data_IF_942677230665
#
_entry.id   IF_942677230665
#
_cell.length_a   1.000
_cell.length_b   1.000
_cell.length_c   1.000
_cell.angle_alpha   90.00
_cell.angle_beta   90.00
_cell.angle_gamma   90.00
#
_symmetry.space_group_name_H-M   'P 1'
#
loop_
_entity.id
_entity.type
_entity.pdbx_description
1 polymer ?
#
# COMPACT_ATOMS: atom_id res chain seq x y z
N UNK A 1 19.99 -84.05 34.28
CA UNK A 1 20.60 -82.57 34.03
C UNK A 1 19.41 -82.28 32.77
N UNK A 2 18.45 -81.31 33.13
CA UNK A 2 17.57 -80.79 31.41
C UNK A 2 17.57 -79.89 31.24
N UNK A 3 17.94 -79.58 30.23
CA UNK A 3 18.67 -77.75 29.55
C UNK A 3 16.95 -77.30 29.41
N UNK A 4 16.49 -76.62 29.79
CA UNK A 4 15.31 -75.62 29.26
C UNK A 4 15.94 -74.23 28.14
N UNK A 5 15.89 -74.63 27.12
CA UNK A 5 15.54 -73.18 26.30
C UNK A 5 14.07 -72.39 26.97
N UNK A 6 14.69 -70.86 26.18
CA UNK A 6 13.96 -69.91 26.39
C UNK A 6 13.35 -69.70 25.05
N UNK A 7 11.88 -69.48 24.77
CA UNK A 7 11.42 -69.02 23.80
C UNK A 7 11.50 -67.91 23.27
N UNK A 8 11.61 -67.14 21.79
CA UNK A 8 12.10 -66.36 21.58
C UNK A 8 10.81 -65.34 21.33
N UNK A 9 10.22 -64.17 21.93
CA UNK A 9 8.84 -63.41 21.75
C UNK A 9 9.34 -62.73 20.29
N UNK A 10 8.93 -62.60 19.24
CA UNK A 10 9.63 -62.05 17.91
C UNK A 10 8.14 -60.40 19.01
N UNK A 11 8.82 -59.54 18.88
CA UNK A 11 8.30 -58.03 19.02
C UNK A 11 8.15 -57.64 17.50
N UNK A 12 6.51 -57.40 17.09
CA UNK A 12 6.74 -56.49 15.65
C UNK A 12 6.43 -55.48 15.79
N UNK A 13 7.16 -54.82 15.53
CA UNK A 13 7.39 -53.36 15.98
C UNK A 13 6.60 -52.46 14.29
N UNK A 14 5.81 -51.90 14.65
CA UNK A 14 4.75 -51.06 13.92
C UNK A 14 5.57 -50.14 13.49
N UNK A 15 6.45 -49.83 12.46
CA UNK A 15 6.66 -48.75 11.53
C UNK A 15 5.55 -47.85 11.11
N UNK A 16 4.81 -46.71 12.64
CA UNK A 16 3.77 -45.73 11.68
C UNK A 16 4.95 -44.89 11.43
N UNK A 17 4.48 -45.15 9.61
CA UNK A 17 5.10 -43.79 8.31
C UNK A 17 4.45 -42.27 8.80
N UNK A 18 4.92 -41.82 9.99
CA UNK A 18 4.41 -40.19 10.08
C UNK A 18 4.47 -39.53 8.56
N UNK A 19 3.45 -38.85 7.82
CA UNK A 19 3.87 -38.91 6.51
C UNK A 19 4.13 -37.41 6.62
N UNK A 20 5.33 -36.77 7.02
CA UNK A 20 6.13 -35.67 7.14
C UNK A 20 5.34 -34.89 6.10
N UNK A 21 3.99 -34.31 6.18
CA UNK A 21 3.52 -32.50 5.11
C UNK A 21 4.87 -32.34 5.20
N UNK A 22 5.51 -32.04 3.71
CA UNK A 22 6.54 -31.69 2.97
C UNK A 22 6.05 -29.89 3.58
N UNK A 23 7.06 -28.95 3.59
CA UNK A 23 6.31 -27.55 3.93
C UNK A 23 5.77 -27.15 2.35
N UNK A 24 4.24 -26.81 2.50
CA UNK A 24 4.24 -26.45 1.10
C UNK A 24 4.43 -25.07 0.79
N UNK A 25 5.31 -25.01 -0.11
CA UNK A 25 6.27 -24.04 -0.10
C UNK A 25 4.74 -22.72 -0.50
N UNK A 26 4.71 -21.50 0.67
CA UNK A 26 3.68 -20.44 0.78
C UNK A 26 3.86 -19.82 -0.97
N UNK A 27 3.17 -20.33 -1.65
CA UNK A 27 2.30 -19.56 -3.14
C UNK A 27 2.80 -18.65 -2.88
N UNK A 28 3.42 -17.26 -3.60
CA UNK A 28 3.91 -16.02 -3.41
C UNK A 28 2.11 -15.96 -4.29
N UNK A 29 1.33 -15.73 -4.49
CA UNK A 29 0.09 -15.24 -4.74
C UNK A 29 -0.01 -14.04 -5.17
N UNK A 30 1.07 -12.66 -4.84
CA UNK A 30 1.18 -11.18 -5.46
C UNK A 30 2.14 -11.30 -6.53
N UNK A 31 2.58 -12.32 -6.41
CA UNK A 31 3.32 -12.07 -7.85
C UNK A 31 2.36 -12.65 -9.13
N UNK A 32 1.41 -13.04 -9.36
CA UNK A 32 0.56 -13.20 -10.42
C UNK A 32 -0.31 -11.73 -10.89
N UNK A 33 0.23 -10.77 -9.50
CA UNK A 33 -0.39 -9.16 -9.97
C UNK A 33 0.18 -8.29 -11.11
N UNK A 34 -0.40 -7.89 -12.09
CA UNK A 34 -0.15 -7.11 -13.45
C UNK A 34 -0.92 -5.51 -12.96
N UNK A 35 -1.01 -4.97 -12.31
CA UNK A 35 -1.50 -3.61 -11.63
C UNK A 35 -2.50 -3.44 -12.82
N UNK A 36 -1.65 -2.79 -14.01
CA UNK A 36 -1.87 -1.73 -14.59
C UNK A 36 -2.61 -2.37 -16.05
N UNK A 37 -2.74 -4.07 -15.59
CA UNK A 37 -3.47 -4.51 -16.79
C UNK A 37 -4.27 -5.49 -15.45
N UNK A 38 -5.45 -5.30 -14.73
CA UNK A 38 -6.01 -6.45 -14.16
C UNK A 38 -7.19 -7.77 -14.93
N UNK A 39 -7.59 -7.49 -16.39
CA UNK A 39 -7.99 -8.40 -17.36
C UNK A 39 -6.51 -9.65 -17.21
N UNK A 40 -5.18 -9.27 -17.45
CA UNK A 40 -4.28 -9.74 -17.92
C UNK A 40 -4.12 -10.93 -16.43
N UNK A 41 -4.39 -10.06 -14.89
CA UNK A 41 -4.39 -10.50 -13.62
C UNK A 41 -4.97 -11.58 -13.69
N UNK A 42 -6.22 -11.41 -14.18
CA UNK A 42 -7.39 -12.13 -13.90
C UNK A 42 -7.10 -13.72 -14.91
N UNK A 43 -6.32 -13.15 -15.90
CA UNK A 43 -6.25 -14.81 -16.56
C UNK A 43 -5.06 -15.28 -15.91
N UNK A 44 -3.99 -14.58 -15.51
CA UNK A 44 -3.15 -15.64 -14.84
C UNK A 44 -3.69 -16.39 -13.35
N UNK A 45 -4.66 -15.63 -12.67
CA UNK A 45 -4.91 -16.05 -11.57
C UNK A 45 -6.22 -17.27 -11.78
N UNK A 46 -6.83 -17.77 -13.06
CA UNK A 46 -7.87 -18.37 -13.39
C UNK A 46 -6.90 -19.68 -13.88
N UNK A 47 -6.22 -19.43 -14.47
CA UNK A 47 -4.95 -20.28 -14.68
C UNK A 47 -4.49 -20.77 -12.92
N UNK A 48 -4.15 -20.32 -12.23
CA UNK A 48 -4.01 -21.07 -11.08
C UNK A 48 -4.71 -21.75 -10.43
N UNK A 49 -5.97 -20.94 -10.44
CA UNK A 49 -7.20 -21.49 -10.04
C UNK A 49 -7.37 -23.77 -10.28
N UNK A 50 -7.00 -23.77 -11.58
CA UNK A 50 -7.11 -25.01 -12.08
C UNK A 50 -6.07 -25.86 -11.34
N UNK A 51 -5.20 -25.03 -10.67
CA UNK A 51 -3.89 -25.80 -10.02
C UNK A 51 -3.87 -26.48 -8.54
N UNK A 52 -4.70 -25.29 -7.80
CA UNK A 52 -4.39 -25.24 -6.63
C UNK A 52 -6.02 -25.71 -5.99
N UNK A 53 -6.17 -25.92 -4.54
CA UNK A 53 -7.27 -26.56 -3.90
C UNK A 53 -7.00 -26.04 -2.49
N UNK A 54 -8.59 -26.28 -1.61
CA UNK A 54 -8.43 -26.10 -0.30
C UNK A 54 -8.07 -24.42 0.01
N UNK A 55 -7.69 -24.06 0.91
CA UNK A 55 -7.49 -22.40 1.51
C UNK A 55 -6.47 -21.56 -0.09
N UNK A 56 -5.41 -22.26 -0.53
CA UNK A 56 -5.47 -21.46 -1.85
C UNK A 56 -5.89 -21.17 -2.59
N UNK A 57 -7.24 -22.47 -3.02
CA UNK A 57 -7.70 -22.05 -4.11
C UNK A 57 -8.50 -20.50 -3.37
N UNK A 58 -9.32 -20.90 -2.56
CA UNK A 58 -10.38 -19.48 -1.84
C UNK A 58 -9.61 -18.39 -1.86
N UNK A 59 -8.15 -17.74 -1.55
CA UNK A 59 -7.45 -17.20 -1.95
C UNK A 59 -7.16 -16.81 -3.14
N UNK A 60 -6.90 -17.66 -4.17
CA UNK A 60 -6.85 -17.22 -5.78
C UNK A 60 -8.26 -17.07 -6.07
N UNK A 61 -9.60 -17.30 -5.42
CA UNK A 61 -10.73 -16.44 -6.34
C UNK A 61 -11.28 -15.26 -5.30
N UNK A 62 -10.44 -14.90 -4.20
CA UNK A 62 -10.45 -13.53 -3.69
C UNK A 62 -9.74 -12.82 -5.00
N UNK A 63 -8.89 -12.85 -5.08
CA UNK A 63 -7.97 -12.04 -6.14
C UNK A 63 -8.22 -12.45 -7.45
N UNK A 64 -9.11 -12.62 -7.90
CA UNK A 64 -10.28 -13.05 -9.23
C UNK A 64 -11.52 -11.81 -8.93
N UNK A 65 -11.65 -11.62 -7.43
CA UNK A 65 -12.82 -10.57 -7.27
C UNK A 65 -12.26 -9.26 -7.40
N UNK A 66 -10.87 -9.06 -6.86
CA UNK A 66 -10.38 -7.78 -6.99
C UNK A 66 -9.86 -7.35 -8.52
N UNK A 67 -9.68 -8.46 -9.13
CA UNK A 67 -9.98 -8.26 -10.69
C UNK A 67 -10.92 -7.44 -11.21
N UNK A 68 -12.37 -7.71 -10.99
CA UNK A 68 -13.73 -6.96 -11.24
C UNK A 68 -13.82 -5.65 -10.72
N UNK A 69 -13.55 -5.70 -8.81
CA UNK A 69 -13.36 -4.58 -8.28
C UNK A 69 -12.34 -3.46 -8.80
N UNK A 70 -11.47 -3.79 -9.64
CA UNK A 70 -10.44 -2.74 -10.42
C UNK A 70 -11.23 -1.64 -11.51
N UNK A 71 -11.72 -3.23 -12.34
CA UNK A 71 -12.35 -2.80 -13.35
C UNK A 71 -14.00 -2.20 -12.85
N UNK A 72 -14.27 -2.03 -11.97
CA UNK A 72 -14.99 -1.42 -11.28
C UNK A 72 -16.54 -2.57 -11.47
N UNK A 73 -16.48 -3.76 -12.17
CA UNK A 73 -17.58 -4.42 -12.09
C UNK A 73 -17.85 -5.32 -10.79
N UNK A 74 -18.14 -4.13 -9.92
CA UNK A 74 -18.35 -4.77 -8.19
C UNK A 74 -19.70 -5.96 -8.29
N UNK A 75 -20.34 -6.07 -9.19
CA UNK A 75 -21.72 -7.31 -9.35
C UNK A 75 -20.78 -8.41 -9.77
N UNK A 76 -19.99 -8.51 -10.53
CA UNK A 76 -19.08 -9.55 -10.58
C UNK A 76 -18.40 -9.90 -9.04
N UNK A 77 -17.45 -9.09 -9.04
CA UNK A 77 -16.73 -8.99 -7.51
C UNK A 77 -17.70 -9.68 -6.39
N UNK A 78 -18.78 -9.40 -6.50
CA UNK A 78 -19.45 -9.56 -4.91
C UNK A 78 -19.96 -10.84 -5.01
N UNK A 79 -20.60 -11.36 -6.31
CA UNK A 79 -20.75 -12.82 -6.90
C UNK A 79 -20.22 -13.96 -6.43
N UNK A 80 -18.68 -13.46 -7.03
CA UNK A 80 -17.37 -14.94 -6.73
C UNK A 80 -17.41 -14.58 -5.03
N UNK A 81 -17.57 -13.53 -4.17
CA UNK A 81 -17.14 -13.49 -2.98
C UNK A 81 -18.20 -14.03 -2.02
N UNK A 82 -19.15 -13.92 -2.70
CA UNK A 82 -20.54 -14.88 -2.10
C UNK A 82 -20.45 -16.32 -2.02
N UNK A 83 -19.76 -16.71 -3.30
CA UNK A 83 -19.25 -17.74 -3.38
C UNK A 83 -18.32 -18.40 -2.48
N UNK A 84 -17.68 -17.51 -2.20
CA UNK A 84 -16.46 -17.47 -1.59
C UNK A 84 -17.08 -17.98 0.09
N UNK A 85 -17.61 -17.04 0.34
CA UNK A 85 -17.96 -17.20 2.00
C UNK A 85 -18.70 -18.41 2.53
N UNK A 86 -18.95 -19.11 2.56
CA UNK A 86 -19.89 -20.20 3.11
C UNK A 86 -18.72 -21.13 2.66
N UNK A 87 -17.75 -20.57 2.02
CA UNK A 87 -16.48 -22.18 2.35
C UNK A 87 -15.37 -21.67 3.83
N UNK A 88 -15.63 -20.31 4.02
CA UNK A 88 -14.91 -19.69 5.04
C UNK A 88 -14.93 -20.72 6.54
N UNK A 89 -15.89 -21.03 6.70
CA UNK A 89 -16.18 -21.78 8.06
C UNK A 89 -15.35 -22.86 8.21
N UNK A 90 -14.80 -22.92 7.72
CA UNK A 90 -13.45 -24.89 7.83
C UNK A 90 -12.17 -23.90 7.00
N UNK A 91 -11.78 -22.87 6.88
CA UNK A 91 -10.82 -22.55 6.00
C UNK A 91 -9.88 -22.14 7.28
N UNK A 92 -8.79 -22.03 6.73
CA UNK A 92 -7.74 -21.04 7.67
C UNK A 92 -8.02 -19.51 8.12
N UNK A 93 -7.35 -18.82 8.67
CA UNK A 93 -6.79 -17.44 8.68
C UNK A 93 -7.17 -16.56 7.58
N UNK A 94 -5.51 -16.91 6.73
CA UNK A 94 -5.63 -16.28 5.36
C UNK A 94 -6.56 -15.86 4.64
N UNK A 95 -7.23 -16.85 4.02
CA UNK A 95 -8.39 -17.48 2.75
C UNK A 95 -9.61 -15.95 3.68
N UNK A 96 -9.96 -16.06 4.42
CA UNK A 96 -10.68 -15.32 5.44
C UNK A 96 -10.28 -13.71 5.33
N UNK A 97 -9.02 -13.72 5.94
CA UNK A 97 -8.24 -12.10 5.92
C UNK A 97 -8.31 -11.63 4.45
N UNK A 98 -7.89 -12.23 3.43
CA UNK A 98 -8.02 -11.96 2.14
C UNK A 98 -9.49 -11.68 1.79
N UNK A 99 -10.39 -12.36 1.90
CA UNK A 99 -11.81 -12.40 1.67
C UNK A 99 -12.46 -11.32 2.05
N UNK A 100 -12.07 -10.28 3.24
CA UNK A 100 -12.36 -9.34 4.21
C UNK A 100 -11.67 -7.93 3.65
N UNK A 101 -10.35 -8.30 3.23
CA UNK A 101 -9.96 -7.31 2.58
C UNK A 101 -10.15 -7.01 1.22
N UNK A 102 -10.96 -7.78 0.38
CA UNK A 102 -11.38 -7.45 -0.82
C UNK A 102 -12.71 -7.39 -0.78
N UNK A 103 -13.69 -7.86 -0.14
CA UNK A 103 -15.20 -7.52 0.09
C UNK A 103 -14.91 -6.15 0.74
N UNK A 104 -14.22 -5.52 1.42
CA UNK A 104 -13.95 -4.19 1.88
C UNK A 104 -13.45 -3.06 0.62
N UNK A 105 -12.31 -3.40 -0.36
CA UNK A 105 -12.33 -3.02 -1.24
C UNK A 105 -13.26 -2.91 -2.28
N UNK A 106 -13.72 -3.61 -2.34
CA UNK A 106 -14.66 -3.71 -3.26
C UNK A 106 -16.17 -2.83 -2.68
N UNK A 107 -16.80 -2.93 -1.63
CA UNK A 107 -17.13 -1.55 -1.18
C UNK A 107 -16.81 -0.32 -1.03
N UNK A 108 -15.72 -0.19 -0.80
CA UNK A 108 -14.85 1.52 -0.71
C UNK A 108 -14.53 1.86 -2.27
N UNK A 109 -14.62 0.82 -2.98
CA UNK A 109 -14.71 1.35 -4.58
C UNK A 109 -15.70 1.88 -5.10
N UNK A 110 -16.85 1.15 -4.34
CA UNK A 110 -18.31 1.80 -4.47
C UNK A 110 -18.82 2.57 -4.00
N UNK A 111 -18.21 3.54 -3.05
CA UNK A 111 -17.99 4.27 -2.26
C UNK A 111 -19.04 4.22 -1.30
N UNK A 112 -19.29 2.66 -0.69
CA UNK A 112 -19.63 2.44 0.45
C UNK A 112 -18.83 1.98 1.23
N UNK A 113 -18.17 3.54 2.04
CA UNK A 113 -17.29 3.24 3.11
C UNK A 113 -17.68 2.63 4.35
N UNK A 114 -18.57 2.89 4.99
CA UNK A 114 -19.61 2.20 6.23
C UNK A 114 -19.46 0.95 6.13
N UNK A 115 -19.48 0.63 5.16
CA UNK A 115 -19.92 -1.15 4.86
C UNK A 115 -18.31 -1.63 4.80
N UNK A 116 -17.20 -0.81 4.30
CA UNK A 116 -16.03 -1.47 4.15
C UNK A 116 -15.01 -1.58 5.34
N UNK A 117 -15.32 -0.20 6.26
CA UNK A 117 -14.54 -0.75 7.44
C UNK A 117 -14.64 -1.34 8.80
N UNK A 118 -15.76 -2.05 8.90
CA UNK A 118 -15.80 -3.02 9.83
C UNK A 118 -14.93 -4.04 9.28
N UNK A 119 -14.92 -4.36 8.13
CA UNK A 119 -14.40 -5.52 7.25
C UNK A 119 -12.76 -5.55 7.14
N UNK A 120 -12.54 -4.39 7.25
CA UNK A 120 -10.70 -4.18 7.49
C UNK A 120 -10.69 -4.20 8.54
N UNK A 121 -11.26 -3.51 9.91
CA UNK A 121 -11.05 -3.59 11.05
C UNK A 121 -10.92 -5.16 11.39
N UNK A 122 -12.20 -5.87 11.04
CA UNK A 122 -11.99 -7.80 11.82
C UNK A 122 -11.07 -8.41 10.60
N UNK A 123 -10.48 -8.30 9.62
CA UNK A 123 -9.49 -8.67 8.95
C UNK A 123 -7.80 -8.42 9.59
N UNK A 124 -7.90 -7.07 10.17
CA UNK A 124 -6.88 -6.74 11.12
C UNK A 124 -6.40 -7.47 12.21
N UNK A 125 -8.15 -7.67 13.03
CA UNK A 125 -7.74 -8.59 13.92
C UNK A 125 -8.06 -10.12 13.56
N UNK A 126 -8.43 -10.98 13.46
CA UNK A 126 -7.62 -12.24 12.27
C UNK A 126 -6.17 -12.42 11.92
N UNK A 127 -6.03 -11.36 11.16
CA UNK A 127 -4.80 -11.69 10.70
C UNK A 127 -3.36 -11.23 11.86
N UNK A 128 -3.87 -10.56 12.70
CA UNK A 128 -2.96 -10.53 13.88
C UNK A 128 -2.78 -11.66 14.63
N UNK A 129 -4.45 -11.90 15.10
CA UNK A 129 -4.21 -13.04 16.13
C UNK A 129 -3.18 -14.40 15.43
N UNK A 130 -3.64 -14.22 13.82
CA UNK A 130 -2.96 -15.79 13.24
C UNK A 130 -1.28 -15.29 12.87
N UNK A 131 -0.78 -14.65 13.38
CA UNK A 131 0.64 -13.95 12.53
C UNK A 131 1.08 -13.64 11.21
N UNK A 132 -0.26 -13.05 10.82
CA UNK A 132 -0.43 -12.68 9.41
C UNK A 132 0.14 -11.33 8.85
N UNK A 133 1.40 -10.93 9.10
CA UNK A 133 1.92 -9.63 9.64
C UNK A 133 1.46 -8.50 8.10
N UNK A 134 1.85 -9.14 6.99
CA UNK A 134 1.59 -9.08 5.23
C UNK A 134 0.44 -8.34 5.58
N UNK A 135 -0.57 -9.25 5.63
CA UNK A 135 -2.34 -8.88 6.00
C UNK A 135 -2.74 -8.33 6.95
N UNK A 136 -1.90 -8.15 7.80
CA UNK A 136 -2.47 -7.25 8.92
C UNK A 136 -1.98 -5.66 8.68
N UNK A 137 -0.72 -5.58 8.01
CA UNK A 137 -0.39 -4.13 8.18
C UNK A 137 -1.68 -3.78 6.88
N UNK A 138 -1.29 -4.61 5.86
CA UNK A 138 -2.38 -4.29 4.45
C UNK A 138 -3.99 -3.83 5.05
N UNK A 139 -4.42 -4.27 5.97
CA UNK A 139 -5.63 -4.35 6.71
C UNK A 139 -5.79 -2.81 7.29
N UNK A 140 -4.23 -2.11 7.99
CA UNK A 140 -3.88 -1.31 9.12
C UNK A 140 -4.14 0.12 8.13
N UNK A 141 -3.65 -0.12 6.37
CA UNK A 141 -3.36 0.81 5.23
C UNK A 141 -5.20 0.98 4.68
N UNK A 142 -5.77 -0.18 4.82
CA UNK A 142 -7.30 0.08 4.49
C UNK A 142 -8.65 1.35 4.81
N UNK A 143 -7.80 0.79 6.37
CA UNK A 143 -9.00 1.64 7.39
C UNK A 143 -8.88 3.14 7.39
N UNK A 144 -7.36 3.86 7.41
CA UNK A 144 -7.68 5.35 6.54
C UNK A 144 -8.33 6.02 5.68
N UNK A 145 -8.15 4.73 4.57
CA UNK A 145 -9.17 5.34 3.18
C UNK A 145 -10.38 5.86 3.59
N UNK A 146 -10.98 4.85 4.66
CA UNK A 146 -12.30 4.71 5.07
C UNK A 146 -12.83 5.65 5.73
N UNK A 147 -12.04 5.88 6.68
CA UNK A 147 -12.33 7.00 8.09
C UNK A 147 -11.78 8.40 8.21
N UNK A 148 -10.68 8.50 8.00
CA UNK A 148 -9.98 9.27 7.69
C UNK A 148 -9.73 10.07 9.40
N UNK A 149 -9.43 11.24 9.36
CA UNK A 149 -9.27 12.00 10.43
C UNK A 149 -8.33 11.31 11.66
N UNK A 150 -8.37 11.32 12.66
CA UNK A 150 -7.73 11.05 14.16
C UNK A 150 -8.00 9.98 13.98
N UNK A 151 -9.17 8.85 13.67
CA UNK A 151 -9.41 7.59 13.69
C UNK A 151 -8.14 6.93 13.08
N UNK A 152 -7.98 7.71 11.37
CA UNK A 152 -7.78 6.95 10.29
C UNK A 152 -6.08 7.05 10.92
N UNK A 153 -5.40 8.39 11.36
CA UNK A 153 -4.30 8.57 11.80
C UNK A 153 -3.96 7.66 12.45
N UNK A 154 -4.35 6.98 13.55
CA UNK A 154 -4.09 6.02 14.64
C UNK A 154 -3.76 4.72 14.42
N UNK A 155 -4.77 4.30 13.06
CA UNK A 155 -4.56 3.03 12.39
C UNK A 155 -3.20 3.37 11.57
N UNK A 156 -2.93 4.35 10.32
CA UNK A 156 -1.76 4.62 9.88
C UNK A 156 -0.51 4.40 10.92
N UNK A 157 -0.88 4.70 12.09
CA UNK A 157 0.68 4.72 13.25
C UNK A 157 0.44 3.17 13.86
N UNK A 158 -0.90 2.04 13.93
CA UNK A 158 -0.25 0.76 14.39
C UNK A 158 -0.09 -0.19 13.00
N UNK A 159 -0.13 0.61 11.93
CA UNK A 159 0.30 0.22 10.44
C UNK A 159 1.71 0.09 10.73
N UNK A 160 2.43 1.68 10.41
CA UNK A 160 3.55 2.17 10.67
C UNK A 160 4.46 0.70 11.98
N UNK A 161 3.90 0.78 12.86
CA UNK A 161 4.37 0.48 14.40
C UNK A 161 4.57 -1.31 13.84
N UNK A 162 3.70 -1.96 13.07
CA UNK A 162 3.75 -3.37 13.30
C UNK A 162 4.96 -3.63 11.70
N UNK A 163 4.89 -2.95 10.63
CA UNK A 163 6.15 -3.00 9.42
C UNK A 163 7.12 -2.66 10.25
N UNK A 164 7.75 -1.63 11.30
CA UNK A 164 8.84 -1.54 12.13
C UNK A 164 9.57 -2.48 12.47
N UNK A 165 8.79 -3.31 12.70
CA UNK A 165 8.59 -4.45 13.83
C UNK A 165 9.07 -5.66 13.01
N UNK A 166 8.29 -5.79 11.96
CA UNK A 166 7.82 -7.31 11.51
C UNK A 166 9.27 -7.76 10.67
N UNK A 167 9.45 -9.02 10.95
CA UNK A 167 10.13 -9.69 9.86
C UNK A 167 9.82 -10.19 8.39
N UNK A 168 8.24 -10.32 7.93
CA UNK A 168 7.35 -10.44 6.87
C UNK A 168 8.21 -9.33 6.62
N UNK A 169 8.38 -10.11 5.08
CA UNK A 169 8.95 -9.46 4.15
C UNK A 169 7.66 -8.00 3.25
N UNK A 170 6.59 -8.67 3.08
CA UNK A 170 5.56 -7.94 2.57
C UNK A 170 5.01 -7.17 3.62
N UNK A 171 5.11 -6.99 4.87
CA UNK A 171 4.87 -5.99 6.23
C UNK A 171 5.58 -4.69 6.00
N UNK A 172 7.01 -4.95 5.73
CA UNK A 172 8.28 -4.24 5.65
C UNK A 172 7.78 -3.28 4.40
N UNK A 173 7.59 -4.23 3.42
CA UNK A 173 7.34 -3.65 1.92
C UNK A 173 6.50 -2.52 1.82
N UNK A 174 5.70 -2.55 2.61
CA UNK A 174 4.37 -1.46 2.76
C UNK A 174 4.86 -0.09 3.33
N UNK A 175 6.14 -0.47 4.43
CA UNK A 175 6.53 0.67 5.61
C UNK A 175 6.55 1.80 4.90
N UNK A 176 7.31 2.11 3.17
CA UNK A 176 8.00 3.48 3.13
C UNK A 176 6.01 4.20 2.80
N UNK A 177 5.24 3.59 2.06
CA UNK A 177 3.93 4.38 1.81
C UNK A 177 3.65 4.65 3.12
N UNK A 178 3.20 3.91 4.10
CA UNK A 178 2.86 3.87 5.94
C UNK A 178 3.14 5.02 6.30
N UNK A 179 4.86 5.22 6.12
CA UNK A 179 5.51 6.33 6.93
C UNK A 179 5.25 7.50 5.98
N UNK A 180 4.99 7.76 4.70
CA UNK A 180 4.43 9.06 3.99
C UNK A 180 2.67 9.51 4.43
N UNK A 181 1.80 8.31 4.65
CA UNK A 181 0.35 9.15 4.96
C UNK A 181 0.98 9.04 6.25
N UNK A 182 1.47 8.73 7.38
CA UNK A 182 1.88 9.11 8.91
C UNK A 182 2.24 10.26 9.05
N UNK A 183 3.75 10.72 8.05
CA UNK A 183 4.13 12.16 7.75
C UNK A 183 3.13 13.48 7.55
N UNK A 184 2.52 12.75 6.87
CA UNK A 184 1.06 13.77 6.19
C UNK A 184 0.18 14.14 7.36
N UNK A 185 -0.27 12.96 7.49
CA UNK A 185 -1.01 13.11 8.72
C UNK A 185 -0.76 14.44 10.02
N UNK A 186 0.67 13.81 10.18
CA UNK A 186 1.07 14.98 11.25
C UNK A 186 1.04 16.67 10.43
N UNK A 187 1.68 16.63 9.51
CA UNK A 187 1.63 17.73 8.48
C UNK A 187 0.22 18.40 8.22
N UNK A 188 -1.15 17.78 8.18
CA UNK A 188 -2.20 18.48 7.98
C UNK A 188 -2.93 18.82 9.60
N UNK A 189 -2.24 18.22 10.44
CA UNK A 189 -2.55 18.46 12.02
C UNK A 189 -1.74 19.55 12.30
N UNK A 190 -1.13 20.52 11.51
CA UNK A 190 -0.05 21.68 11.56
C UNK A 190 1.43 20.88 12.50
N UNK A 191 1.60 19.54 12.82
CA UNK A 191 2.66 19.24 13.18
C UNK A 191 4.19 18.80 12.78
N UNK A 192 4.19 20.38 12.07
CA UNK A 192 5.54 19.71 10.94
C UNK A 192 6.44 19.71 11.34
N UNK A 193 6.37 20.04 12.97
CA UNK A 193 8.38 19.55 13.47
C UNK A 193 8.34 18.37 14.06
N UNK A 194 7.39 17.40 14.00
CA UNK A 194 7.10 15.81 13.74
C UNK A 194 7.02 15.17 12.84
N UNK A 195 6.47 15.72 11.69
CA UNK A 195 5.71 15.44 10.29
C UNK A 195 7.42 15.18 9.81
N UNK A 196 8.61 16.27 9.86
CA UNK A 196 9.59 16.08 8.93
C UNK A 196 10.52 15.00 9.43
N UNK A 197 10.59 14.32 10.64
CA UNK A 197 11.40 13.35 10.86
C UNK A 197 10.76 12.11 10.50
N UNK A 198 9.73 11.84 10.11
CA UNK A 198 8.66 10.57 9.73
C UNK A 198 8.90 10.48 7.73
N UNK A 199 8.77 11.97 7.02
CA UNK A 199 9.21 12.07 5.94
C UNK A 199 10.40 11.56 5.54
N UNK A 200 11.65 12.28 6.22
CA UNK A 200 12.56 11.52 6.17
C UNK A 200 13.14 10.58 6.43
N UNK A 201 12.77 9.77 7.20
CA UNK A 201 12.31 8.13 7.00
C UNK A 201 11.75 7.50 6.24
N UNK A 202 10.50 8.16 5.87
CA UNK A 202 9.73 7.65 4.44
C UNK A 202 10.77 7.63 2.95
N UNK A 203 11.10 8.82 3.15
CA UNK A 203 12.15 9.37 2.16
C UNK A 203 13.71 7.94 1.76
N UNK A 204 14.31 7.97 2.86
CA UNK A 204 15.09 6.70 2.96
C UNK A 204 14.78 5.02 2.51
N UNK A 205 13.47 4.72 3.15
CA UNK A 205 12.65 3.54 3.00
C UNK A 205 12.35 3.72 1.25
N UNK A 206 11.72 4.85 0.47
CA UNK A 206 11.63 4.46 -0.61
C UNK A 206 13.32 4.32 -1.26
N UNK A 207 14.16 5.05 -1.26
CA UNK A 207 15.38 5.24 -2.05
C UNK A 207 16.02 3.59 -1.98
N UNK A 208 15.54 2.95 -0.72
CA UNK A 208 15.89 1.31 -0.53
C UNK A 208 15.58 0.51 -1.47
N UNK A 209 14.21 1.06 -2.14
CA UNK A 209 13.60 0.43 -2.81
C UNK A 209 13.91 -0.17 -4.50
N UNK A 210 14.62 1.34 -4.62
CA UNK A 210 15.86 1.19 -6.11
C UNK A 210 14.14 1.91 -6.72
N UNK A 211 13.03 2.17 -5.90
CA UNK A 211 12.11 2.95 -7.19
C UNK A 211 12.18 4.37 -7.36
N UNK A 212 13.15 4.69 -8.16
CA UNK A 212 13.11 6.31 -8.20
C UNK A 212 11.91 7.14 -8.89
N UNK A 213 10.86 6.81 -9.02
CA UNK A 213 9.64 7.82 -9.16
C UNK A 213 8.77 7.78 -7.51
N UNK A 214 8.78 6.92 -6.64
CA UNK A 214 8.45 7.12 -5.33
C UNK A 214 10.03 7.85 -4.30
N UNK A 215 11.05 7.71 -4.34
CA UNK A 215 12.05 8.72 -4.15
C UNK A 215 11.81 9.65 -4.54
N UNK A 216 11.56 10.49 -5.63
CA UNK A 216 11.47 11.84 -5.57
C UNK A 216 10.04 12.14 -4.73
N UNK A 217 9.43 11.66 -5.21
CA UNK A 217 7.87 11.92 -4.17
C UNK A 217 8.32 12.02 -3.23
N UNK A 218 9.04 11.21 -2.29
CA UNK A 218 9.15 11.47 -0.86
C UNK A 218 10.25 12.80 -0.57
N UNK A 219 11.28 13.18 -1.64
CA UNK A 219 11.95 14.08 -1.23
C UNK A 219 10.87 15.37 -1.54
N UNK A 220 10.22 15.35 -2.21
CA UNK A 220 9.26 16.38 -2.89
C UNK A 220 8.42 16.85 -1.20
N UNK A 221 7.75 15.94 -0.92
CA UNK A 221 7.51 15.57 0.13
C UNK A 221 8.48 16.14 1.33
N UNK A 222 9.66 15.61 1.86
CA UNK A 222 10.60 16.65 3.02
C UNK A 222 10.42 17.89 2.54
N UNK A 223 10.71 18.67 1.11
CA UNK A 223 10.82 19.67 0.70
C UNK A 223 9.46 20.99 1.32
N UNK A 224 8.30 19.95 1.01
CA UNK A 224 7.46 20.81 1.21
C UNK A 224 7.16 21.17 2.47
N UNK A 225 6.72 19.94 3.66
CA UNK A 225 7.45 19.96 5.07
C UNK A 225 8.13 20.91 5.65
N UNK A 226 9.37 21.15 5.26
CA UNK A 226 10.60 22.38 5.24
C UNK A 226 9.93 23.60 4.97
N UNK A 227 9.03 23.97 4.06
CA UNK A 227 8.61 25.13 3.49
C UNK A 227 7.62 25.52 4.33
N UNK A 228 6.64 24.27 4.96
CA UNK A 228 5.95 24.44 5.97
C UNK A 228 6.38 25.22 7.27
N UNK A 229 8.05 25.01 7.76
CA UNK A 229 8.44 25.18 9.18
C UNK A 229 9.50 26.48 8.52
N UNK A 230 9.13 26.72 7.63
CA UNK A 230 9.72 28.64 7.28
C UNK A 230 11.48 27.90 6.87
N UNK A 231 11.47 27.07 6.44
CA UNK A 231 13.14 26.67 6.12
C UNK A 231 13.32 26.38 4.79
N UNK A 232 13.07 27.93 4.08
CA UNK A 232 13.29 28.23 2.85
C UNK A 232 14.00 27.74 1.93
N UNK A 233 15.53 27.63 2.33
CA UNK A 233 16.39 27.96 1.66
C UNK A 233 16.51 25.92 0.97
N UNK A 234 16.59 25.47 2.57
CA UNK A 234 16.89 23.90 2.61
C UNK A 234 15.88 23.12 1.12
N UNK A 235 14.09 23.47 1.70
CA UNK A 235 13.53 23.26 1.17
C UNK A 235 13.58 23.33 -1.04
N UNK A 236 14.08 24.53 -0.97
CA UNK A 236 14.68 25.18 -2.45
C UNK A 236 15.85 24.56 -3.06
N UNK A 237 16.79 24.24 -2.21
CA UNK A 237 18.22 23.24 -2.87
C UNK A 237 17.16 21.76 -3.12
N UNK A 238 16.28 21.43 -2.20
CA UNK A 238 15.85 19.84 -2.29
C UNK A 238 14.86 20.25 -3.87
N UNK A 239 14.24 20.89 -3.92
CA UNK A 239 13.16 21.10 -4.94
C UNK A 239 14.11 21.26 -6.46
N UNK A 240 14.83 22.18 -6.72
CA UNK A 240 16.21 22.56 -7.47
C UNK A 240 17.02 21.13 -8.05
N UNK A 241 17.25 20.16 -7.13
CA UNK A 241 17.43 19.31 -7.41
C UNK A 241 16.90 18.53 -7.97
N UNK A 242 15.36 18.11 -7.32
CA UNK A 242 14.38 17.50 -8.22
C UNK A 242 14.25 18.10 -10.01
N UNK A 243 13.74 19.57 -9.69
CA UNK A 243 14.17 19.71 -11.44
C UNK A 243 14.55 19.15 -12.30
N UNK A 244 16.27 19.33 -11.70
CA UNK A 244 17.45 18.59 -12.44
C UNK A 244 17.04 17.21 -12.75
N UNK A 245 16.79 16.36 -12.06
CA UNK A 245 16.59 15.05 -11.86
C UNK A 245 15.33 14.75 -13.04
N UNK A 246 14.55 14.99 -12.98
CA UNK A 246 13.08 15.15 -13.76
C UNK A 246 13.59 15.40 -15.24
N UNK A 247 14.48 17.26 -15.30
CA UNK A 247 15.10 17.21 -16.57
C UNK A 247 15.89 16.34 -17.19
N UNK A 248 16.79 15.64 -16.96
CA UNK A 248 17.73 14.76 -17.22
C UNK A 248 17.04 13.47 -17.30
N UNK A 249 15.59 13.11 -16.43
CA UNK A 249 14.75 11.51 -17.32
C UNK A 249 14.29 12.30 -18.36
N UNK A 250 14.34 13.37 -18.87
CA UNK A 250 13.52 13.77 -20.50
C UNK A 250 11.79 14.45 -20.09
N UNK A 251 11.60 14.55 -18.63
CA UNK A 251 10.83 14.75 -18.25
C UNK A 251 10.55 15.82 -17.27
N UNK A 252 8.83 16.31 -16.77
CA UNK A 252 8.96 17.83 -15.80
C UNK A 252 7.70 17.22 -14.94
N UNK A 253 7.75 17.90 -13.93
CA UNK A 253 6.76 17.81 -12.89
C UNK A 253 6.26 18.82 -12.16
N UNK A 254 5.03 19.25 -12.89
CA UNK A 254 4.53 20.53 -12.34
C UNK A 254 4.49 20.64 -10.58
N UNK A 255 4.33 19.82 -9.82
CA UNK A 255 4.51 20.34 -8.45
C UNK A 255 5.82 20.68 -8.24
N UNK A 256 6.69 20.18 -8.51
CA UNK A 256 8.12 20.77 -8.32
C UNK A 256 8.16 22.29 -9.08
N UNK A 257 8.07 22.38 -9.72
CA UNK A 257 7.52 23.81 -10.06
C UNK A 257 6.77 24.55 -9.06
N UNK A 258 5.48 23.97 -8.59
CA UNK A 258 4.92 25.07 -8.24
C UNK A 258 5.68 25.41 -6.44
N UNK A 259 6.02 24.13 -5.93
CA UNK A 259 6.75 24.32 -4.53
C UNK A 259 8.08 25.53 -4.99
N UNK A 260 9.06 25.47 -6.02
CA UNK A 260 10.09 26.17 -6.94
C UNK A 260 9.05 28.20 -6.11
N UNK A 261 8.24 27.97 -7.04
CA UNK A 261 7.30 28.95 -7.23
C UNK A 261 7.07 29.80 -5.68
N UNK A 262 6.38 28.82 -5.29
CA UNK A 262 5.94 29.25 -3.35
C UNK A 262 7.38 29.87 -2.54
N UNK A 263 8.36 28.76 -2.79
CA UNK A 263 9.65 28.90 -2.01
C UNK A 263 9.84 30.59 -2.35
N UNK A 264 10.47 30.90 -3.69
CA UNK A 264 10.59 32.04 -4.58
C UNK A 264 9.53 33.23 -4.06
N UNK A 265 8.71 33.46 -3.84
CA UNK A 265 7.86 34.01 -3.52
C UNK A 265 7.49 34.25 -1.81
N UNK A 266 7.76 33.26 -1.01
CA UNK A 266 7.83 33.85 0.24
C UNK A 266 9.30 34.01 0.75
N UNK A 267 10.24 33.77 -0.12
CA UNK A 267 11.59 34.64 0.21
C UNK A 267 12.13 35.87 -0.90
N UNK A 268 10.42 36.71 -1.32
CA UNK A 268 10.74 38.11 -1.79
C UNK A 268 10.91 38.23 -3.00
N UNK A 269 11.56 36.84 -4.39
CA UNK A 269 11.22 36.95 -5.18
C UNK A 269 10.25 36.52 -6.28
N UNK A 270 9.33 37.58 -6.39
CA UNK A 270 8.19 37.60 -6.66
C UNK A 270 8.37 37.26 -8.13
N UNK A 271 9.47 38.11 -8.95
CA UNK A 271 10.00 38.18 -10.39
C UNK A 271 10.50 36.36 -11.19
N UNK A 272 11.28 36.31 -10.12
CA UNK A 272 11.61 35.05 -10.27
C UNK A 272 10.98 33.45 -9.91
N UNK A 273 9.72 33.61 -9.23
CA UNK A 273 8.49 32.67 -8.74
C UNK A 273 7.68 32.63 -10.02
N UNK A 274 7.02 34.15 -10.63
CA UNK A 274 6.07 33.87 -12.06
C UNK A 274 6.77 33.07 -12.91
N UNK A 275 7.80 32.64 -13.61
CA UNK A 275 7.71 32.10 -14.33
C UNK A 275 7.53 30.47 -14.30
N UNK A 276 8.01 29.88 -12.91
CA UNK A 276 7.52 28.91 -12.14
C UNK A 276 5.82 28.73 -12.13
N UNK A 277 5.57 29.46 -11.92
CA UNK A 277 3.90 29.42 -11.38
C UNK A 277 3.65 29.20 -12.59
N UNK A 278 4.07 29.72 -14.22
CA UNK A 278 3.32 29.40 -15.63
C UNK A 278 3.77 27.78 -15.83
N UNK A 279 4.95 27.63 -15.43
CA UNK A 279 5.56 25.99 -15.71
C UNK A 279 4.33 25.23 -15.36
N UNK A 280 4.08 25.47 -13.88
CA UNK A 280 3.31 24.40 -12.88
C UNK A 280 1.99 24.62 -13.57
N UNK A 281 1.41 25.77 -13.78
CA UNK A 281 0.31 25.79 -14.97
C UNK A 281 -0.15 24.65 -15.95
N UNK A 282 1.06 25.03 -16.87
CA UNK A 282 1.53 24.63 -17.77
C UNK A 282 0.93 23.01 -17.91
N UNK A 283 2.01 22.31 -17.16
CA UNK A 283 2.27 20.78 -16.41
C UNK A 283 1.38 20.09 -15.95
N UNK A 284 0.66 20.82 -15.08
CA UNK A 284 -0.60 20.25 -14.25
C UNK A 284 -2.23 20.35 -15.06
N UNK A 285 -1.80 21.10 -15.72
CA UNK A 285 -3.13 21.33 -16.63
C UNK A 285 -2.98 20.57 -17.81
N UNK A 286 -2.28 19.34 -17.74
CA UNK A 286 -2.50 18.42 -18.82
C UNK A 286 -2.62 17.48 -18.35
N UNK A 287 -2.78 17.65 -17.20
CA UNK A 287 -3.63 16.41 -16.13
C UNK A 287 -5.38 16.97 -15.48
N UNK A 288 -5.91 15.63 -17.03
CA UNK A 288 -7.42 15.80 -16.60
C UNK A 288 -7.92 16.06 -15.04
N UNK A 289 -7.38 14.72 -14.30
CA UNK A 289 -7.62 14.60 -12.58
C UNK A 289 -7.40 16.04 -12.17
N UNK A 290 -6.50 16.96 -12.29
CA UNK A 290 -5.93 18.04 -11.61
C UNK A 290 -6.92 19.10 -12.58
N UNK A 291 -7.13 18.99 -13.62
CA UNK A 291 -8.21 19.80 -13.69
C UNK A 291 -8.99 19.68 -13.54
N UNK A 292 -9.71 18.68 -13.12
CA UNK A 292 -11.53 18.20 -12.52
C UNK A 292 -11.47 18.42 -11.18
N UNK A 293 -10.16 18.49 -10.69
CA UNK A 293 -10.89 18.06 -9.09
C UNK A 293 -10.11 19.75 -8.10
N UNK A 294 -8.90 20.34 -9.22
CA UNK A 294 -7.95 21.17 -8.33
C UNK A 294 -8.16 22.36 -8.96
N UNK A 295 -9.35 22.91 -9.33
CA UNK A 295 -9.57 24.02 -10.54
C UNK A 295 -9.09 25.38 -9.90
N UNK A 296 -9.66 25.34 -8.77
CA UNK A 296 -9.06 26.74 -8.06
C UNK A 296 -7.54 27.11 -8.11
N UNK A 297 -7.08 25.98 -7.47
CA UNK A 297 -5.26 26.34 -7.93
C UNK A 297 -4.92 26.46 -9.18
N UNK A 298 -5.40 25.48 -10.00
CA UNK A 298 -4.58 26.18 -11.03
C UNK A 298 -5.50 27.35 -11.83
N UNK A 299 -6.08 27.68 -11.23
CA UNK A 299 -6.61 29.07 -11.56
C UNK A 299 -5.42 29.87 -10.43
N UNK A 300 -5.86 29.81 -9.15
CA UNK A 300 -4.32 30.58 -8.74
C UNK A 300 -2.93 30.69 -9.65
N UNK A 301 -2.53 29.73 -9.84
CA UNK A 301 -1.58 29.31 -10.62
C UNK A 301 -1.20 30.13 -12.14
N UNK A 302 -2.30 30.06 -12.71
CA UNK A 302 -2.70 30.89 -14.20
C UNK A 302 -2.56 32.38 -13.94
N UNK A 303 -3.17 33.12 -12.80
CA UNK A 303 -3.17 34.30 -12.44
C UNK A 303 -1.56 34.73 -11.73
N UNK A 304 -0.97 33.77 -11.27
CA UNK A 304 0.54 34.05 -10.19
C UNK A 304 1.40 34.06 -11.76
N UNK A 305 1.37 33.11 -12.89
CA UNK A 305 2.25 32.88 -13.70
C UNK A 305 2.05 34.06 -14.98
N UNK A 306 1.14 34.87 -15.21
CA UNK A 306 0.50 36.08 -16.23
C UNK A 306 0.22 35.89 -17.12
#
# INVERSE_FOLDING_TARGET
>A
MRFVRPRSRLFAAAFAASLAASPAFAMDIDSYWEYADPAASEARFRSLLEQVRGDARLEVQTQIARTFSLRRDFAQAHRLLDEVEPQLATAGAAPRVRYLLERGRTFNSAGEKDRARPLFVEAWEIAGAAGLEGLAVDAAHMVPIVVGGAEGAEWTRRGVELARRSTDAKARAMLPALLNNHAWNLHDEGRYAEALPVFREAEVAWLATGRQPQGRIARWSVARCLRSLGRYDEALGIQRALEQEWAAAGQADGYVYEEIAELLDATGKPDQAQPYFRRAADELGKDAWFVEKEPRRLARLRSRGG
#
